data_IF_065568395275
#
_entry.id   IF_065568395275
#
_cell.length_a   1.000
_cell.length_b   1.000
_cell.length_c   1.000
_cell.angle_alpha   90.00
_cell.angle_beta   90.00
_cell.angle_gamma   90.00
#
_symmetry.space_group_name_H-M   'P 1'
#
loop_
_entity.id
_entity.type
_entity.pdbx_description
1 polymer ?
#
# COMPACT_ATOMS: atom_id res chain seq x y z
N UNK A 1 -8.52 -42.17 14.75
CA UNK A 1 -7.97 -40.57 13.74
C UNK A 1 -6.53 -41.65 13.20
N UNK A 2 -6.42 -41.53 12.36
CA UNK A 2 -4.79 -41.82 11.84
C UNK A 2 -3.47 -40.87 11.99
N UNK A 3 -3.07 -41.02 13.45
CA UNK A 3 -1.82 -39.74 13.71
C UNK A 3 -0.66 -40.10 13.13
N UNK A 4 -0.04 -38.67 12.58
CA UNK A 4 1.45 -39.09 11.63
C UNK A 4 2.34 -38.30 12.57
N UNK A 5 3.14 -38.72 12.95
CA UNK A 5 4.75 -38.17 13.98
C UNK A 5 5.47 -37.41 12.53
N UNK A 6 5.69 -36.19 12.71
CA UNK A 6 7.36 -35.53 12.22
C UNK A 6 7.98 -34.60 12.94
N UNK A 7 8.83 -34.87 12.54
CA UNK A 7 9.87 -34.40 13.80
C UNK A 7 10.60 -33.18 12.62
N UNK A 8 11.20 -31.99 12.97
CA UNK A 8 11.71 -30.69 12.34
C UNK A 8 12.85 -30.42 13.33
N UNK A 9 13.82 -30.30 12.95
CA UNK A 9 15.24 -29.50 13.09
C UNK A 9 15.51 -28.51 12.65
N UNK A 10 15.93 -27.04 13.21
CA UNK A 10 16.31 -26.06 13.10
C UNK A 10 17.86 -25.77 13.24
N UNK A 11 18.13 -24.87 12.15
CA UNK A 11 19.94 -24.73 12.14
C UNK A 11 20.22 -23.29 13.07
N UNK A 12 20.28 -23.00 13.76
CA UNK A 12 20.09 -21.43 14.25
C UNK A 12 21.40 -20.57 13.77
N UNK A 13 22.43 -21.57 13.30
CA UNK A 13 22.93 -20.47 12.43
C UNK A 13 22.61 -20.25 11.08
N UNK A 14 22.02 -20.57 10.41
CA UNK A 14 20.62 -20.14 9.11
C UNK A 14 19.96 -19.05 9.95
N UNK A 15 19.81 -18.21 9.24
CA UNK A 15 18.89 -17.11 9.29
C UNK A 15 17.68 -17.47 8.54
N UNK A 16 17.17 -18.36 8.25
CA UNK A 16 15.48 -18.59 7.84
C UNK A 16 15.30 -19.11 8.92
N UNK A 17 15.91 -20.01 9.45
CA UNK A 17 15.54 -21.33 10.71
C UNK A 17 15.59 -20.89 11.45
N UNK A 18 16.41 -19.84 11.73
CA UNK A 18 16.84 -19.03 12.89
C UNK A 18 15.31 -18.40 13.06
N UNK A 19 15.20 -17.75 12.35
CA UNK A 19 13.59 -16.50 12.01
C UNK A 19 12.58 -17.47 12.29
N UNK A 20 12.32 -18.86 11.87
CA UNK A 20 10.97 -19.85 11.49
C UNK A 20 10.60 -20.12 13.16
N UNK A 21 11.87 -20.20 14.01
CA UNK A 21 11.96 -21.04 15.28
C UNK A 21 11.62 -19.87 16.29
N UNK A 22 11.93 -18.88 16.07
CA UNK A 22 11.79 -17.49 17.08
C UNK A 22 10.01 -16.65 16.76
N UNK A 23 9.49 -17.02 15.54
CA UNK A 23 8.42 -16.93 15.13
C UNK A 23 7.46 -17.94 15.90
N UNK A 24 7.82 -19.25 15.34
CA UNK A 24 7.46 -20.67 16.71
C UNK A 24 7.10 -20.28 18.06
N UNK A 25 8.05 -19.44 18.62
CA UNK A 25 8.22 -19.84 19.85
C UNK A 25 7.52 -18.38 20.34
N UNK A 26 7.20 -17.39 19.57
CA UNK A 26 5.77 -16.43 20.04
C UNK A 26 4.24 -17.00 20.06
N UNK A 27 3.97 -18.14 19.01
CA UNK A 27 2.97 -18.47 18.63
C UNK A 27 2.15 -18.73 20.27
N UNK A 28 1.32 -18.13 20.81
CA UNK A 28 -0.08 -18.60 21.91
C UNK A 28 -0.59 -20.13 21.99
N UNK A 29 -0.94 -20.50 20.51
CA UNK A 29 -1.16 -22.02 20.33
C UNK A 29 -0.43 -23.21 20.37
N UNK A 30 -0.68 -24.38 20.30
CA UNK A 30 0.29 -25.47 20.11
C UNK A 30 1.19 -25.54 18.93
N UNK A 31 2.43 -25.38 18.73
CA UNK A 31 3.48 -24.89 17.72
C UNK A 31 3.00 -26.01 16.53
N UNK A 32 2.21 -27.63 16.92
CA UNK A 32 1.84 -28.40 15.76
C UNK A 32 1.39 -27.65 15.37
N UNK A 33 0.03 -27.25 15.60
CA UNK A 33 -1.09 -25.95 14.93
C UNK A 33 -0.42 -25.18 13.88
N UNK A 34 0.41 -24.63 15.01
CA UNK A 34 0.96 -23.19 13.88
C UNK A 34 2.03 -23.39 12.94
N UNK A 35 2.50 -24.84 12.51
CA UNK A 35 3.44 -25.12 11.62
C UNK A 35 2.69 -25.28 10.85
N UNK A 36 1.08 -26.40 11.05
CA UNK A 36 0.11 -27.10 10.16
C UNK A 36 -0.39 -26.23 9.36
N UNK A 37 -1.05 -24.96 10.27
CA UNK A 37 -0.95 -23.84 9.73
C UNK A 37 -0.57 -22.75 8.76
N UNK A 38 0.68 -22.83 8.87
CA UNK A 38 2.00 -22.32 7.68
C UNK A 38 2.03 -22.73 6.32
N UNK A 39 2.18 -24.28 6.86
CA UNK A 39 1.97 -24.96 5.39
C UNK A 39 1.19 -24.58 4.68
N UNK A 40 0.06 -25.59 5.74
CA UNK A 40 -1.58 -24.81 4.66
C UNK A 40 -1.88 -23.51 4.10
N UNK A 41 -1.30 -22.61 4.96
CA UNK A 41 -1.64 -20.70 4.14
C UNK A 41 -0.08 -20.73 2.98
N UNK A 42 0.81 -21.31 3.05
CA UNK A 42 1.80 -21.43 1.96
C UNK A 42 1.20 -22.44 0.84
N UNK A 43 0.60 -23.28 0.60
CA UNK A 43 -0.22 -24.16 -0.62
C UNK A 43 -1.28 -23.50 -0.90
N UNK A 44 -2.11 -22.92 -0.08
CA UNK A 44 -3.45 -21.76 -0.25
C UNK A 44 -3.16 -20.66 -1.41
N UNK A 45 -3.41 -20.82 -1.71
CA UNK A 45 -3.44 -19.33 -3.23
C UNK A 45 -4.01 -18.23 -2.64
N UNK A 46 -2.74 -17.07 -2.93
CA UNK A 46 -2.98 -15.92 -1.63
C UNK A 46 -3.77 -15.53 -2.23
N UNK A 47 -4.78 -14.84 -1.68
CA UNK A 47 -6.08 -14.32 -1.76
C UNK A 47 -6.18 -13.72 -2.93
N UNK A 48 -6.72 -14.16 -3.77
CA UNK A 48 -6.40 -13.19 -5.59
C UNK A 48 -7.41 -12.11 -5.20
N UNK A 49 -8.35 -12.56 -4.44
CA UNK A 49 -9.95 -11.97 -3.89
C UNK A 49 -9.22 -10.53 -3.17
N UNK A 50 -8.45 -11.01 -2.16
CA UNK A 50 -7.84 -9.71 -1.43
C UNK A 50 -7.05 -8.78 -2.43
N UNK A 51 -6.10 -9.22 -2.56
CA UNK A 51 -5.09 -8.46 -3.75
C UNK A 51 -6.08 -7.57 -4.86
N UNK A 52 -6.96 -7.96 -5.77
CA UNK A 52 -7.88 -7.64 -6.85
C UNK A 52 -8.72 -6.70 -6.08
N UNK A 53 -9.12 -6.97 -4.72
CA UNK A 53 -10.28 -5.96 -4.15
C UNK A 53 -9.45 -5.21 -3.84
N UNK A 54 -8.31 -4.87 -3.21
CA UNK A 54 -7.40 -3.74 -3.05
C UNK A 54 -6.99 -3.29 -4.51
N UNK A 55 -6.44 -3.79 -5.23
CA UNK A 55 -6.27 -3.17 -7.12
C UNK A 55 -7.61 -2.93 -7.51
N UNK A 56 -8.87 -3.13 -7.28
CA UNK A 56 -9.64 -2.33 -7.62
C UNK A 56 -10.29 -1.28 -6.96
N UNK A 57 -9.76 -1.05 -5.58
CA UNK A 57 -10.09 -0.04 -4.78
C UNK A 57 -9.44 0.94 -5.12
N UNK A 58 -7.95 0.56 -5.25
CA UNK A 58 -6.98 1.42 -5.66
C UNK A 58 -7.14 2.30 -7.02
N UNK A 59 -7.69 1.36 -7.99
CA UNK A 59 -8.91 1.97 -9.33
C UNK A 59 -9.52 2.99 -8.70
N UNK A 60 -10.64 2.64 -8.16
CA UNK A 60 -11.34 3.29 -8.24
C UNK A 60 -11.45 4.71 -7.49
N UNK A 61 -10.17 4.78 -6.25
CA UNK A 61 -10.05 5.73 -5.79
C UNK A 61 -9.30 6.90 -6.62
N UNK A 62 -8.27 6.47 -7.05
CA UNK A 62 -7.19 6.90 -8.88
C UNK A 62 -8.37 7.60 -10.16
N UNK A 63 -9.38 6.83 -10.16
CA UNK A 63 -10.08 7.55 -11.36
C UNK A 63 -11.51 8.97 -10.74
N UNK A 64 -11.52 8.79 -9.30
CA UNK A 64 -12.35 9.83 -8.72
C UNK A 64 -11.05 10.59 -8.23
N UNK A 65 -10.27 10.71 -8.23
CA UNK A 65 -9.26 12.24 -8.28
C UNK A 65 -8.73 12.76 -9.49
N UNK A 66 -8.85 11.67 -10.46
CA UNK A 66 -8.56 12.23 -11.95
C UNK A 66 -9.96 12.96 -12.19
N UNK A 67 -11.26 12.44 -11.73
CA UNK A 67 -12.82 13.43 -12.07
C UNK A 67 -12.85 14.41 -11.27
N UNK A 68 -12.46 14.87 -9.95
CA UNK A 68 -12.79 15.61 -9.22
C UNK A 68 -11.06 16.73 -9.57
N UNK A 69 -10.56 16.40 -10.42
CA UNK A 69 -9.11 17.46 -11.10
C UNK A 69 -10.13 18.22 -12.45
N UNK A 70 -11.35 17.51 -12.99
CA UNK A 70 -11.87 18.48 -13.90
C UNK A 70 -12.58 19.20 -13.59
N UNK A 71 -13.45 19.14 -12.45
CA UNK A 71 -14.38 19.84 -11.85
C UNK A 71 -13.82 20.89 -10.75
N UNK A 72 -12.65 21.54 -11.08
CA UNK A 72 -12.17 22.80 -10.31
C UNK A 72 -12.83 23.45 -11.34
N UNK A 73 -13.48 24.92 -11.40
CA UNK A 73 -14.65 25.72 -11.97
C UNK A 73 -12.47 26.79 -12.27
N UNK A 74 -12.51 26.49 -13.87
CA UNK A 74 -11.58 27.26 -14.74
C UNK A 74 -11.81 28.86 -13.87
N UNK A 75 -11.29 29.22 -13.03
CA UNK A 75 -11.23 30.38 -12.77
C UNK A 75 -10.22 30.93 -13.62
N UNK A 76 -10.66 31.26 -15.12
CA UNK A 76 -10.24 32.33 -15.44
C UNK A 76 -9.79 33.38 -14.69
N UNK A 77 -8.95 33.77 -14.40
CA UNK A 77 -8.88 34.77 -13.90
C UNK A 77 -9.00 36.00 -14.80
N UNK A 78 -9.85 36.52 -14.82
CA UNK A 78 -10.19 37.75 -15.65
C UNK A 78 -9.58 38.74 -14.57
N UNK A 79 -8.37 39.11 -15.08
CA UNK A 79 -7.75 40.08 -14.73
C UNK A 79 -8.38 40.98 -14.72
N UNK A 80 -8.60 42.15 -13.14
CA UNK A 80 -9.32 43.15 -12.86
C UNK A 80 -8.88 44.17 -14.12
N UNK A 81 -8.87 45.43 -14.43
CA UNK A 81 -8.60 46.30 -14.65
C UNK A 81 -7.93 46.87 -14.19
N UNK A 82 -8.03 46.64 -12.69
CA UNK A 82 -6.88 47.24 -11.66
C UNK A 82 -5.64 46.83 -11.80
N UNK A 83 -5.61 44.98 -11.57
CA UNK A 83 -4.50 44.31 -11.72
C UNK A 83 -4.04 44.20 -13.07
N UNK A 84 -4.30 44.50 -14.29
CA UNK A 84 -3.40 44.97 -15.33
C UNK A 84 -2.99 46.31 -14.99
N UNK A 85 -3.73 47.16 -14.32
CA UNK A 85 -2.91 48.67 -14.30
C UNK A 85 -1.87 48.57 -13.75
N UNK A 86 -2.13 47.67 -12.49
CA UNK A 86 -0.68 47.33 -11.69
C UNK A 86 0.53 46.66 -12.17
N UNK A 87 0.49 45.91 -13.31
CA UNK A 87 1.32 45.21 -13.81
C UNK A 87 1.94 46.13 -14.66
N UNK A 88 1.14 47.08 -15.57
CA UNK A 88 1.44 48.34 -16.11
C UNK A 88 2.30 49.32 -16.04
N UNK A 89 2.23 49.52 -14.54
CA UNK A 89 3.10 49.93 -13.28
C UNK A 89 4.50 49.32 -13.45
N UNK A 90 4.15 48.29 -13.23
CA UNK A 90 5.72 47.53 -12.82
C UNK A 90 6.27 47.11 -13.57
N UNK A 91 5.94 47.00 -15.27
CA UNK A 91 6.71 46.84 -16.20
C UNK A 91 6.94 48.50 -16.60
N UNK A 92 6.75 50.00 -16.44
CA UNK A 92 7.55 50.86 -16.37
C UNK A 92 8.48 51.34 -15.05
N UNK A 93 8.32 50.73 -14.19
CA UNK A 93 9.49 50.62 -13.32
C UNK A 93 10.48 49.78 -13.45
N UNK A 94 10.59 48.60 -14.16
CA UNK A 94 11.34 48.08 -14.51
C UNK A 94 11.89 48.53 -16.11
N UNK A 95 11.20 49.07 -16.80
CA UNK A 95 11.39 49.19 -17.64
C UNK A 95 12.42 50.23 -18.56
N UNK A 96 13.45 50.71 -18.21
CA UNK A 96 14.67 51.33 -18.09
C UNK A 96 16.29 50.73 -16.98
#
# INVERSE_FOLDING_TARGET
MRLKHMSIRFNLEQETDRRAWEHLQCVKTSRNQAVIAAINASFEPVNQSLTDAIRETIRECLQNISALQVSLPEQASAISEEESALLDSLNDLLGD
#
